data_IF_432141184006
#
_entry.id   IF_432141184006
#
_cell.length_a   1.000
_cell.length_b   1.000
_cell.length_c   1.000
_cell.angle_alpha   90.00
_cell.angle_beta   90.00
_cell.angle_gamma   90.00
#
_symmetry.space_group_name_H-M   'P 1'
#
loop_
_entity.id
_entity.type
_entity.pdbx_description
1 polymer ?
#
# COMPACT_ATOMS: atom_id res chain seq x y z
N UNK A 1 -33.59 -14.07 -0.53
CA UNK A 1 -31.98 -13.92 -0.04
C UNK A 1 -31.44 -12.85 -0.97
N UNK A 2 -31.21 -11.49 0.25
CA UNK A 2 -31.25 -10.28 -0.29
C UNK A 2 -29.57 -10.59 -0.99
N UNK A 3 -29.24 -10.25 -2.08
CA UNK A 3 -27.79 -10.18 -2.13
C UNK A 3 -27.01 -9.34 -1.34
N UNK A 4 -26.28 -9.52 -0.03
CA UNK A 4 -25.69 -8.95 0.90
C UNK A 4 -24.09 -8.64 0.08
N UNK A 5 -24.50 -7.60 -0.91
CA UNK A 5 -23.02 -7.38 -1.59
C UNK A 5 -22.49 -5.97 -1.39
N UNK A 6 -21.52 -5.73 -1.46
CA UNK A 6 -20.99 -4.64 -0.75
C UNK A 6 -20.72 -3.67 -2.22
N UNK A 7 -20.96 -1.78 -1.31
CA UNK A 7 -20.57 -0.99 -2.12
C UNK A 7 -18.69 -0.46 -1.41
N UNK A 8 -17.99 -0.56 -2.53
CA UNK A 8 -16.42 -0.25 -1.51
C UNK A 8 -16.58 1.22 -1.91
N UNK A 9 -16.27 2.21 -0.67
CA UNK A 9 -16.03 3.58 -1.09
C UNK A 9 -14.48 3.82 -0.92
N UNK A 10 -14.23 4.47 -2.09
CA UNK A 10 -13.16 5.33 -2.48
C UNK A 10 -12.84 6.61 -2.29
N UNK A 11 -11.98 6.66 -2.10
CA UNK A 11 -11.33 8.44 -1.83
C UNK A 11 -10.01 8.45 -3.31
N UNK A 12 -10.11 10.05 -3.39
CA UNK A 12 -9.47 10.22 -4.53
C UNK A 12 -8.39 11.67 -4.03
N UNK A 13 -7.03 11.55 -4.25
CA UNK A 13 -6.37 12.59 -4.40
C UNK A 13 -6.24 13.05 -6.02
N UNK A 14 -6.40 14.43 -6.25
CA UNK A 14 -6.41 14.97 -7.26
C UNK A 14 -5.39 15.87 -7.67
N UNK A 15 -4.45 15.82 -8.40
CA UNK A 15 -3.76 17.02 -8.71
C UNK A 15 -3.88 18.26 -9.56
N UNK A 16 -3.94 19.24 -9.24
CA UNK A 16 -4.40 20.53 -9.71
C UNK A 16 -3.43 20.94 -10.77
N UNK A 17 -2.29 20.54 -10.71
CA UNK A 17 -1.23 21.04 -11.91
C UNK A 17 -1.22 19.91 -13.09
N UNK A 18 -0.83 18.65 -12.74
CA UNK A 18 -1.39 17.54 -13.44
C UNK A 18 -2.94 16.55 -14.14
N UNK A 19 -3.68 16.82 -13.45
CA UNK A 19 -5.28 16.24 -13.53
C UNK A 19 -4.99 14.58 -13.13
N UNK A 20 -3.81 13.83 -12.50
CA UNK A 20 -3.89 12.83 -12.47
C UNK A 20 -4.54 12.84 -11.06
N UNK A 21 -5.11 11.22 -11.06
CA UNK A 21 -5.69 11.16 -9.74
C UNK A 21 -4.97 9.43 -8.88
N UNK A 22 -4.87 9.70 -7.64
CA UNK A 22 -4.62 8.74 -6.64
C UNK A 22 -5.85 8.04 -6.04
N UNK A 23 -5.84 6.62 -6.48
CA UNK A 23 -7.75 6.27 -5.91
C UNK A 23 -6.53 5.17 -4.37
N UNK A 24 -7.87 5.71 -3.50
CA UNK A 24 -7.63 4.74 -1.81
C UNK A 24 -8.93 3.84 -1.24
N UNK A 25 -9.07 2.86 -1.07
CA UNK A 25 -9.69 2.16 -0.62
C UNK A 25 -9.61 1.76 1.11
N UNK A 26 -9.97 2.48 1.82
CA UNK A 26 -9.39 2.15 3.20
C UNK A 26 -9.75 0.65 3.66
N UNK A 27 -10.93 0.10 3.22
CA UNK A 27 -11.90 -0.98 3.15
C UNK A 27 -10.86 -2.06 2.29
N UNK A 28 -10.10 -2.02 1.43
CA UNK A 28 -9.30 -2.56 1.18
C UNK A 28 -8.30 -2.36 0.51
N UNK A 29 -7.14 -2.20 1.69
CA UNK A 29 -5.45 -1.36 1.55
C UNK A 29 -4.90 -1.99 0.46
N UNK A 30 -4.85 -2.39 -0.24
CA UNK A 30 -4.07 -2.59 -1.68
C UNK A 30 -5.02 -2.72 -2.87
N UNK A 31 -6.21 -1.85 -3.18
CA UNK A 31 -6.80 -1.31 -3.85
C UNK A 31 -6.25 0.06 -3.89
N UNK A 32 -5.02 0.28 -4.34
CA UNK A 32 -4.13 1.65 -4.42
C UNK A 32 -3.87 1.61 -6.01
N UNK A 33 -4.37 2.68 -6.87
CA UNK A 33 -3.97 2.83 -7.78
C UNK A 33 -4.10 4.71 -8.39
N UNK A 34 -2.85 4.86 -9.57
CA UNK A 34 -3.12 5.88 -9.91
C UNK A 34 -3.70 5.85 -11.56
N UNK A 35 -4.36 7.30 -11.97
CA UNK A 35 -5.22 7.13 -13.35
C UNK A 35 -5.12 8.68 -13.99
N UNK A 36 -4.47 9.19 -15.09
CA UNK A 36 -4.27 10.17 -15.95
C UNK A 36 -5.52 11.30 -15.36
N UNK A 37 -7.07 11.15 -14.75
CA UNK A 37 -7.86 11.71 -14.82
C UNK A 37 -8.84 10.62 -13.71
N UNK A 38 -10.03 12.00 -12.84
CA UNK A 38 -10.87 11.66 -12.00
C UNK A 38 -11.70 10.40 -12.68
N UNK A 39 -12.18 10.46 -14.37
CA UNK A 39 -13.22 9.67 -15.06
C UNK A 39 -11.99 8.86 -15.18
N UNK A 40 -11.00 8.66 -15.19
CA UNK A 40 -10.06 7.56 -16.20
C UNK A 40 -10.05 6.47 -14.39
N UNK A 41 -10.13 7.20 -13.15
CA UNK A 41 -9.83 6.59 -11.90
C UNK A 41 -11.11 5.74 -11.67
N UNK A 42 -12.52 6.70 -12.08
CA UNK A 42 -13.30 6.00 -12.00
C UNK A 42 -13.79 4.55 -12.29
N UNK A 43 -13.60 4.72 -13.77
CA UNK A 43 -13.95 3.53 -14.83
C UNK A 43 -13.40 2.52 -14.58
N UNK A 44 -12.04 2.41 -14.01
CA UNK A 44 -10.89 1.61 -13.80
C UNK A 44 -11.15 1.25 -12.63
N UNK A 45 -11.80 1.23 -11.67
CA UNK A 45 -12.36 0.94 -10.33
C UNK A 45 -12.70 -0.33 -10.09
N UNK A 46 -14.22 -0.65 -11.03
CA UNK A 46 -14.09 -2.26 -10.94
C UNK A 46 -13.18 -3.14 -10.95
N UNK A 47 -12.66 -2.97 -11.99
CA UNK A 47 -11.99 -4.32 -12.68
C UNK A 47 -10.22 -4.35 -11.51
N UNK A 48 -10.20 -2.81 -10.94
CA UNK A 48 -9.28 -2.98 -9.99
C UNK A 48 -9.34 -3.42 -9.05
N UNK A 49 -11.13 -3.32 -8.66
CA UNK A 49 -11.29 -4.22 -7.37
C UNK A 49 -11.41 -5.71 -7.31
N UNK A 50 -12.26 -6.08 -8.55
CA UNK A 50 -11.87 -7.28 -8.48
C UNK A 50 -10.91 -8.16 -8.82
N UNK A 51 -9.74 -7.65 -9.34
CA UNK A 51 -7.98 -8.00 -9.04
C UNK A 51 -7.68 -7.97 -7.40
N UNK A 52 -8.12 -7.22 -6.52
CA UNK A 52 -8.10 -7.29 -5.44
C UNK A 52 -8.77 -7.92 -4.78
N UNK A 53 -9.78 -7.95 -4.74
CA UNK A 53 -10.68 -9.14 -4.60
C UNK A 53 -10.32 -10.47 -4.65
N UNK A 54 -9.93 -10.75 -5.76
CA UNK A 54 -9.34 -12.25 -6.00
C UNK A 54 -8.09 -12.56 -5.15
N UNK A 55 -7.20 -11.65 -5.45
CA UNK A 55 -6.18 -11.23 -4.58
C UNK A 55 -6.15 -12.25 -2.77
N UNK A 56 -7.13 -11.01 -2.54
CA UNK A 56 -7.35 -11.28 -0.72
C UNK A 56 -7.85 -12.56 -0.93
N UNK A 57 -9.18 -12.80 -1.56
CA UNK A 57 -9.11 -14.68 -1.48
C UNK A 57 -8.41 -15.72 -1.29
N UNK A 58 -7.71 -15.45 -2.45
CA UNK A 58 -6.49 -16.97 -2.68
C UNK A 58 -5.47 -16.16 -1.35
N UNK A 59 -4.74 -14.97 -0.84
CA UNK A 59 -4.06 -14.66 0.24
C UNK A 59 -4.98 -15.23 1.41
N UNK A 60 -6.56 -15.86 1.86
CA UNK A 60 -7.46 -16.56 2.84
C UNK A 60 -7.77 -14.97 3.86
N UNK A 61 -8.20 -13.96 3.09
CA UNK A 61 -8.36 -12.95 4.20
C UNK A 61 -9.80 -12.83 3.84
N UNK A 62 -10.55 -12.34 4.88
CA UNK A 62 -12.09 -11.53 4.57
C UNK A 62 -12.66 -11.05 4.29
N UNK A 63 -13.22 -10.80 3.14
CA UNK A 63 -13.54 -9.77 2.08
C UNK A 63 -15.33 -10.08 1.89
N UNK A 64 -16.52 -9.37 2.05
CA UNK A 64 -17.29 -8.98 1.57
C UNK A 64 -17.37 -9.47 -0.50
N UNK A 65 -18.40 -10.02 -1.02
CA UNK A 65 -18.47 -9.49 -2.18
C UNK A 65 -18.83 -8.61 -2.72
N UNK A 66 -18.71 -7.92 -4.02
CA UNK A 66 -18.99 -6.81 -4.04
C UNK A 66 -20.22 -6.61 -5.22
N UNK A 67 -20.87 -5.60 -4.89
CA UNK A 67 -22.60 -5.45 -5.55
C UNK A 67 -22.50 -4.77 -6.52
N UNK A 68 -23.67 -4.02 -6.86
CA UNK A 68 -23.99 -3.51 -7.93
C UNK A 68 -24.29 -1.90 -7.69
N UNK A 69 -23.59 -0.70 -8.18
CA UNK A 69 -22.43 -0.70 -8.50
C UNK A 69 -21.38 -1.38 -7.34
N UNK A 70 -20.02 -1.94 -7.67
CA UNK A 70 -18.87 -2.47 -6.94
C UNK A 70 -18.46 -1.20 -6.05
N UNK A 71 -18.42 0.23 -6.73
CA UNK A 71 -17.36 1.28 -5.80
C UNK A 71 -18.10 2.86 -6.04
N UNK A 72 -18.05 3.36 -5.11
CA UNK A 72 -18.49 4.89 -4.90
C UNK A 72 -17.47 5.93 -4.41
N UNK A 73 -17.10 6.87 -5.30
CA UNK A 73 -16.37 7.71 -4.86
C UNK A 73 -16.96 8.76 -3.50
N UNK A 74 -16.72 8.67 -2.71
CA UNK A 74 -17.26 9.02 -1.03
C UNK A 74 -16.44 10.65 -0.67
N UNK A 75 -15.12 10.46 -0.92
CA UNK A 75 -14.17 11.55 -1.03
C UNK A 75 -13.44 12.40 -2.08
N UNK A 76 -12.93 13.48 -2.03
CA UNK A 76 -11.48 14.15 -3.04
C UNK A 76 -11.06 15.10 -2.48
N UNK A 77 -9.96 14.78 -1.99
CA UNK A 77 -8.81 16.13 -2.13
C UNK A 77 -7.95 16.38 -3.02
N UNK A 78 -7.81 17.79 -3.67
CA UNK A 78 -6.64 18.56 -4.33
C UNK A 78 -5.89 18.71 -3.55
N UNK A 79 -4.66 18.35 -4.62
CA UNK A 79 -3.08 18.82 -3.78
C UNK A 79 -2.71 19.58 -4.77
N UNK A 80 -1.80 20.10 -4.42
CA UNK A 80 -0.57 21.37 -5.42
C UNK A 80 0.45 20.94 -5.79
N UNK A 81 0.64 19.56 -6.09
CA UNK A 81 1.76 18.61 -6.38
C UNK A 81 1.33 17.41 -7.35
N UNK A 82 1.97 16.97 -8.46
CA UNK A 82 1.89 16.31 -9.63
C UNK A 82 1.93 14.89 -8.93
N UNK A 83 0.34 13.85 -8.92
CA UNK A 83 0.04 13.25 -8.38
C UNK A 83 0.81 11.74 -9.50
N UNK A 84 1.03 12.29 -10.99
CA UNK A 84 2.03 11.17 -11.31
C UNK A 84 3.20 10.83 -10.91
N UNK A 85 3.79 11.54 -10.40
CA UNK A 85 5.10 11.59 -9.82
C UNK A 85 4.95 10.81 -8.47
N UNK A 86 3.81 11.05 -7.73
CA UNK A 86 4.03 9.98 -6.33
C UNK A 86 4.56 11.04 -4.84
N UNK A 87 4.61 12.40 -5.35
CA UNK A 87 4.89 13.64 -4.39
C UNK A 87 3.54 14.05 -3.46
N UNK A 88 2.49 12.92 -3.20
CA UNK A 88 0.80 13.14 -2.77
C UNK A 88 0.89 12.89 -1.27
N UNK A 89 0.62 13.80 -0.43
CA UNK A 89 0.26 12.56 0.96
C UNK A 89 -0.90 13.69 1.52
N UNK A 90 -2.02 13.49 0.72
CA UNK A 90 -3.37 14.00 1.40
C UNK A 90 -3.79 13.11 2.49
N UNK A 91 -4.63 13.76 3.35
CA UNK A 91 -5.43 13.18 4.44
C UNK A 91 -7.12 13.20 4.14
N UNK A 92 -7.16 12.17 4.25
CA UNK A 92 -8.71 12.08 3.76
C UNK A 92 -9.60 11.34 5.41
N UNK A 93 -10.90 11.65 4.68
CA UNK A 93 -11.81 11.23 6.47
C UNK A 93 -11.44 10.48 7.13
N UNK A 94 -11.57 8.84 6.33
CA UNK A 94 -10.84 7.73 7.24
C UNK A 94 -9.86 8.06 8.36
N UNK A 95 -8.81 8.58 7.18
CA UNK A 95 -7.25 8.91 8.50
C UNK A 95 -7.41 9.91 9.55
N UNK A 96 -8.49 10.40 9.77
CA UNK A 96 -9.06 11.31 10.65
C UNK A 96 -9.39 10.36 12.25
N UNK A 97 -10.14 9.31 12.02
CA UNK A 97 -10.33 8.34 12.77
C UNK A 97 -9.31 7.71 13.33
N UNK A 98 -9.35 8.05 14.97
CA UNK A 98 -8.36 7.07 15.83
C UNK A 98 -8.66 5.73 15.72
N UNK A 99 -7.26 4.88 15.36
CA UNK A 99 -7.16 3.68 15.32
C UNK A 99 -7.90 3.06 16.26
N UNK A 100 -8.54 1.41 16.44
CA UNK A 100 -8.90 0.96 17.27
C UNK A 100 -8.31 -0.63 16.74
N UNK A 101 -8.52 -1.48 17.76
CA UNK A 101 -7.92 -2.48 17.62
C UNK A 101 -8.24 -4.31 16.44
N UNK A 102 -9.54 -3.20 16.42
CA UNK A 102 -9.86 -4.19 15.25
C UNK A 102 -9.79 -3.56 13.61
N UNK A 103 -9.23 -2.54 13.59
CA UNK A 103 -8.51 -1.75 12.71
C UNK A 103 -7.09 -2.47 12.30
N UNK A 104 -6.14 -2.12 13.46
CA UNK A 104 -4.65 -2.76 13.77
C UNK A 104 -5.18 -4.39 13.43
N UNK A 105 -5.88 -5.01 13.79
CA UNK A 105 -5.75 -6.45 13.38
C UNK A 105 -6.27 -6.81 12.20
N UNK A 106 -7.09 -5.89 11.81
CA UNK A 106 -7.10 -5.75 10.23
C UNK A 106 -6.49 -5.62 9.24
N UNK A 107 -5.23 -4.47 9.75
CA UNK A 107 -4.20 -4.06 8.82
C UNK A 107 -2.86 -5.26 8.77
N UNK A 108 -2.76 -5.39 10.14
CA UNK A 108 -1.62 -6.54 10.48
C UNK A 108 -1.69 -7.61 9.48
N UNK A 109 -2.93 -8.04 9.19
CA UNK A 109 -3.22 -9.18 8.59
C UNK A 109 -3.36 -9.61 7.19
N UNK A 110 -3.25 -7.98 6.14
CA UNK A 110 -3.24 -7.55 4.86
C UNK A 110 -1.65 -7.29 4.57
N UNK A 111 -1.00 -7.12 5.92
CA UNK A 111 0.51 -6.80 6.21
C UNK A 111 1.66 -7.86 6.04
N UNK A 112 0.75 -9.23 6.90
CA UNK A 112 1.38 -10.64 7.09
C UNK A 112 1.07 -11.32 5.49
N UNK A 113 -0.44 -11.22 5.18
CA UNK A 113 -0.99 -11.65 3.56
C UNK A 113 -0.21 -10.79 2.59
N UNK A 114 -0.16 -9.80 2.48
CA UNK A 114 1.17 -8.97 1.75
C UNK A 114 2.44 -9.28 0.87
N UNK A 115 2.95 -9.64 2.53
CA UNK A 115 4.17 -10.06 2.32
C UNK A 115 4.92 -11.34 2.16
N UNK A 116 3.72 -12.54 2.73
CA UNK A 116 3.67 -13.76 2.26
C UNK A 116 3.31 -14.12 0.88
N UNK A 117 2.79 -13.08 0.20
CA UNK A 117 2.62 -13.38 -1.29
C UNK A 117 3.34 -12.67 -2.08
N UNK A 118 4.52 -11.71 -1.51
CA UNK A 118 5.31 -11.37 -2.51
C UNK A 118 6.73 -12.19 -2.13
N UNK A 119 6.79 -12.95 -1.00
CA UNK A 119 8.26 -14.16 -0.72
C UNK A 119 7.69 -14.94 -1.76
N UNK A 120 6.49 -15.85 -1.74
CA UNK A 120 6.56 -16.84 -1.97
C UNK A 120 6.45 -16.55 -4.06
N UNK A 121 6.27 -15.40 -4.12
CA UNK A 121 6.38 -14.70 -5.80
C UNK A 121 8.11 -15.06 -6.15
N UNK A 122 8.86 -14.23 -5.16
CA UNK A 122 10.49 -14.11 -5.54
C UNK A 122 11.16 -14.91 -5.23
N UNK A 123 10.69 -16.18 -4.08
CA UNK A 123 11.87 -17.42 -4.02
C UNK A 123 11.33 -18.09 -5.07
N UNK A 124 11.05 -18.23 -5.96
CA UNK A 124 10.64 -19.20 -7.15
C UNK A 124 11.55 -18.63 -8.60
N UNK A 125 12.48 -17.60 -8.18
CA UNK A 125 13.00 -16.87 -9.26
C UNK A 125 14.36 -17.14 -9.17
N UNK A 126 15.13 -17.67 -10.63
CA UNK A 126 16.38 -17.56 -9.95
C UNK A 126 17.07 -16.14 -9.73
N UNK A 127 18.34 -16.51 -9.13
CA UNK A 127 18.76 -14.97 -8.29
C UNK A 127 19.47 -14.29 -9.49
N UNK A 128 19.74 -14.85 -10.54
CA UNK A 128 20.43 -13.22 -11.46
C UNK A 128 18.45 -12.79 -12.08
N UNK A 129 17.33 -13.13 -12.08
CA UNK A 129 16.01 -12.61 -11.96
C UNK A 129 15.74 -11.47 -11.18
N UNK A 130 17.04 -11.50 -10.00
CA UNK A 130 16.98 -10.44 -9.41
C UNK A 130 17.40 -8.68 -10.01
N UNK A 131 18.33 -9.22 -11.06
CA UNK A 131 19.42 -8.07 -11.67
C UNK A 131 18.36 -7.56 -13.22
N UNK A 132 16.99 -8.39 -13.68
CA UNK A 132 16.27 -8.20 -14.98
C UNK A 132 15.71 -7.04 -14.35
N UNK A 133 15.83 -6.36 -15.87
CA UNK A 133 14.53 -4.80 -15.91
C UNK A 133 14.30 -5.09 -17.09
N UNK A 134 13.03 -4.64 -16.47
CA UNK A 134 12.08 -4.36 -18.37
C UNK A 134 12.22 -3.41 -19.51
N UNK A 135 13.19 -2.88 -19.05
CA UNK A 135 13.64 -1.12 -19.80
C UNK A 135 14.57 -0.73 -19.51
N UNK A 136 15.44 0.51 -20.51
CA UNK A 136 16.03 2.05 -19.49
C UNK A 136 15.25 2.34 -18.99
N UNK A 137 16.01 3.00 -17.61
CA UNK A 137 15.45 3.85 -16.68
C UNK A 137 13.88 2.96 -16.02
N UNK A 138 14.05 2.02 -16.08
CA UNK A 138 13.06 1.13 -14.94
C UNK A 138 13.76 0.55 -14.01
N UNK A 139 13.06 0.71 -12.56
CA UNK A 139 13.77 -0.61 -11.93
C UNK A 139 14.00 -1.78 -12.19
N UNK A 140 14.95 -2.90 -11.69
CA UNK A 140 15.07 -4.50 -11.08
C UNK A 140 14.64 -4.80 -10.64
N UNK A 141 13.95 -5.64 -11.00
CA UNK A 141 13.46 -6.99 -9.20
C UNK A 141 14.06 -6.87 -8.23
N UNK A 142 15.58 -6.80 -8.26
CA UNK A 142 15.88 -6.07 -6.68
C UNK A 142 15.90 -5.02 -6.27
N UNK A 143 15.50 -4.10 -7.42
CA UNK A 143 15.39 -2.53 -7.05
C UNK A 143 14.25 -2.27 -6.77
N UNK A 144 13.00 -3.02 -6.69
CA UNK A 144 11.51 -2.95 -6.57
C UNK A 144 11.60 -3.69 -5.23
N UNK A 145 12.25 -4.36 -4.88
CA UNK A 145 12.00 -5.26 -3.19
C UNK A 145 12.75 -4.24 -2.77
N UNK A 146 13.94 -3.44 -2.61
CA UNK A 146 14.62 -2.65 -2.17
C UNK A 146 13.77 -1.54 -1.90
N UNK A 147 13.10 -1.05 -2.75
CA UNK A 147 11.95 -0.11 -2.42
C UNK A 147 10.95 -0.15 -1.80
N UNK A 148 10.27 -1.02 -1.86
CA UNK A 148 9.66 -1.77 -1.13
C UNK A 148 9.76 -1.84 0.49
N UNK A 149 11.15 -2.19 1.02
CA UNK A 149 11.79 -2.78 2.52
C UNK A 149 11.84 -1.07 2.69
N UNK A 150 12.43 -0.35 1.64
CA UNK A 150 13.09 1.25 1.87
C UNK A 150 11.22 1.90 2.05
N UNK A 151 10.15 1.59 1.56
CA UNK A 151 9.28 1.98 1.98
C UNK A 151 8.47 1.59 3.28
N UNK A 152 8.54 0.17 3.84
CA UNK A 152 8.01 0.22 4.69
C UNK A 152 9.19 0.98 6.47
N UNK A 153 10.27 1.05 6.41
CA UNK A 153 11.05 1.95 6.98
C UNK A 153 10.69 3.30 6.83
N UNK A 154 10.60 4.06 6.12
CA UNK A 154 10.51 5.43 5.53
C UNK A 154 8.54 5.60 6.48
N UNK A 155 7.98 4.90 6.20
CA UNK A 155 6.76 5.12 7.28
C UNK A 155 7.12 4.76 8.71
N UNK A 156 7.44 3.64 9.20
CA UNK A 156 7.78 3.69 10.44
C UNK A 156 8.36 4.50 11.16
N UNK A 157 9.69 5.05 10.33
CA UNK A 157 10.45 6.37 11.26
C UNK A 157 9.88 7.18 11.33
N UNK A 158 8.26 7.88 10.57
CA UNK A 158 7.47 8.89 10.79
C UNK A 158 6.53 8.93 12.34
N UNK A 159 6.85 7.79 12.71
CA UNK A 159 5.93 6.97 13.51
C UNK A 159 6.40 8.29 14.71
N UNK A 160 7.81 8.48 14.71
CA UNK A 160 8.40 8.99 15.63
C UNK A 160 9.01 10.41 15.99
N UNK A 161 8.57 11.08 16.85
CA UNK A 161 8.34 12.57 16.59
C UNK A 161 9.84 12.98 15.77
N UNK A 162 9.44 13.87 14.92
CA UNK A 162 10.79 14.04 13.85
C UNK A 162 11.74 14.85 13.98
N UNK A 163 11.95 15.51 15.66
CA UNK A 163 13.16 15.51 16.36
C UNK A 163 14.47 14.43 16.67
N UNK A 164 13.65 13.05 16.78
CA UNK A 164 14.26 12.08 17.07
C UNK A 164 15.10 11.16 15.78
N UNK A 165 14.20 11.66 14.49
CA UNK A 165 14.42 11.26 13.11
C UNK A 165 16.15 11.51 12.93
N UNK A 166 17.12 10.61 13.25
CA UNK A 166 18.04 10.67 12.21
C UNK A 166 18.49 9.76 11.50
N UNK A 167 19.89 9.71 10.76
CA UNK A 167 20.33 9.11 9.39
C UNK A 167 20.63 7.45 10.66
N UNK A 168 21.26 7.31 11.69
CA UNK A 168 21.18 6.09 12.00
C UNK A 168 19.71 5.12 12.37
N UNK A 169 18.61 6.52 12.67
CA UNK A 169 17.64 5.41 12.92
C UNK A 169 16.70 5.39 11.65
N UNK A 170 17.20 5.91 10.39
CA UNK A 170 16.50 5.50 9.62
C UNK A 170 17.36 4.28 9.20
N UNK A 171 18.62 4.38 9.01
CA UNK A 171 19.98 2.72 9.01
C UNK A 171 19.16 1.82 10.11
N UNK A 172 18.85 1.91 11.17
CA UNK A 172 18.48 0.90 12.30
C UNK A 172 16.68 0.08 11.09
N UNK A 173 16.17 1.15 10.81
CA UNK A 173 15.11 0.44 10.49
C UNK A 173 14.89 0.49 8.98
N UNK A 174 15.69 1.23 8.21
CA UNK A 174 16.18 0.31 6.94
C UNK A 174 16.48 -0.70 6.18
N UNK A 175 17.58 -1.61 7.43
CA UNK A 175 18.21 -2.65 6.89
C UNK A 175 19.12 -2.33 5.59
N UNK A 176 19.38 -2.15 4.71
CA UNK A 176 20.24 -1.64 3.71
C UNK A 176 21.67 -2.23 3.75
N UNK A 177 22.06 -3.39 4.47
CA UNK A 177 23.27 -3.99 4.71
C UNK A 177 22.89 -5.37 4.57
N UNK A 178 21.62 -5.87 4.92
CA UNK A 178 20.93 -7.00 4.84
C UNK A 178 20.75 -7.69 3.02
N UNK A 179 20.76 -8.91 3.24
CA UNK A 179 20.32 -9.37 1.77
C UNK A 179 18.93 -9.30 1.63
N UNK A 180 18.52 -8.85 0.32
CA UNK A 180 17.28 -8.50 0.35
C UNK A 180 15.93 -9.10 0.52
N UNK A 181 16.19 -10.32 0.37
CA UNK A 181 15.52 -11.46 1.47
C UNK A 181 15.02 -11.27 2.70
N UNK A 182 16.16 -11.41 2.92
CA UNK A 182 16.54 -10.70 4.98
C UNK A 182 15.95 -9.22 4.77
N UNK A 183 16.37 -8.55 4.06
CA UNK A 183 15.66 -6.98 4.54
C UNK A 183 14.67 -6.87 4.59
N UNK A 184 13.70 -7.92 3.70
CA UNK A 184 11.77 -7.81 3.64
C UNK A 184 11.75 -8.22 4.76
N UNK A 185 11.98 -9.52 4.80
CA UNK A 185 11.73 -10.13 6.44
C UNK A 185 11.95 -9.18 7.77
N UNK A 186 12.90 -9.01 8.04
CA UNK A 186 13.33 -7.65 9.09
C UNK A 186 12.87 -6.53 8.95
N UNK A 187 12.88 -6.00 7.97
CA UNK A 187 11.88 -4.06 8.17
C UNK A 187 10.32 -4.68 8.31
N UNK A 188 9.80 -5.68 8.11
CA UNK A 188 8.80 -6.12 8.49
C UNK A 188 8.56 -6.62 9.85
N UNK A 189 9.58 -8.03 10.62
CA UNK A 189 9.38 -7.67 11.60
C UNK A 189 9.38 -6.52 12.61
N UNK A 190 10.23 -5.59 12.07
CA UNK A 190 10.46 -4.27 12.85
C UNK A 190 8.99 -3.39 12.37
N UNK A 191 8.13 -3.50 11.82
CA UNK A 191 6.67 -2.94 11.79
C UNK A 191 6.06 -3.19 12.50
N UNK A 192 5.98 -4.68 12.36
CA UNK A 192 4.74 -5.38 13.41
C UNK A 192 4.80 -4.94 14.48
N UNK A 193 6.66 -4.99 15.18
CA UNK A 193 6.87 -4.62 16.67
C UNK A 193 6.52 -2.87 17.18
N UNK A 194 6.96 -2.51 16.39
CA UNK A 194 6.38 -0.82 16.59
C UNK A 194 5.08 -0.66 16.52
N UNK A 195 4.19 -1.40 15.56
CA UNK A 195 3.00 -1.38 15.49
C UNK A 195 2.28 -2.01 17.22
N UNK A 196 2.65 -3.10 17.56
CA UNK A 196 2.64 -3.46 19.08
C UNK A 196 3.19 -2.24 20.28
N UNK A 197 3.85 -1.93 19.82
CA UNK A 197 4.24 -0.35 20.76
C UNK A 197 3.47 0.60 21.12
N UNK A 198 2.40 0.74 19.46
CA UNK A 198 1.44 1.80 19.82
C UNK A 198 -0.28 1.82 20.14
N UNK A 199 -0.05 0.26 20.50
CA UNK A 199 -1.57 0.11 20.94
C UNK A 199 -1.73 -0.10 22.03
N UNK A 200 -0.82 0.61 23.09
CA UNK A 200 -0.91 0.85 24.84
C UNK A 200 -1.43 2.27 25.06
#
# INVERSE_FOLDING_TARGET
MDDVSKVYRLYLEIGSKDGWCMVHCPELPGLGFKAPSREIAVSLSPLRLEAELEWARKAGLEVEPAGNPPVEVVGAVTVDVPVAAGETEAISGPEMVPLDDGYLSFIRRHLEASRKTLLDLVKRLPDEALGWRPGKGKRSIGEILGHIASGEAFYIVRLEPPETVTKALWEQYAQPRLPILERLAEVRRLCLERLDDLSD
#
